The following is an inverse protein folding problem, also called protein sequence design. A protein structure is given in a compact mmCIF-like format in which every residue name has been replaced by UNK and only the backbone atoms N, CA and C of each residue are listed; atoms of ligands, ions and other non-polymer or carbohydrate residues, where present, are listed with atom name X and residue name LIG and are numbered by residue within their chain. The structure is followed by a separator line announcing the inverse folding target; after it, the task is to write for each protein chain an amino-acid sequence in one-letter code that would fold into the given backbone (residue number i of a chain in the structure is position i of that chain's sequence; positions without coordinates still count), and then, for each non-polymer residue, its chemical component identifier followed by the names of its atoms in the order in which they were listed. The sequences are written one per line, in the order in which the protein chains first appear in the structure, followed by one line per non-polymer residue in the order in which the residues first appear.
data_IF_862274778686
#
_entry.id   IF_862274778686
#
_cell.length_a   1.000
_cell.length_b   1.000
_cell.length_c   1.000
_cell.angle_alpha   90.00
_cell.angle_beta   90.00
_cell.angle_gamma   90.00
#
_symmetry.space_group_name_H-M   'P 1'
#
loop_
_entity.id
_entity.type
_entity.pdbx_description
1 polymer ?
#
# COMPACT_ATOMS: atom_id res chain seq x y z
N UNK A 1 19.42 3.45 1.43
CA UNK A 1 17.81 3.05 1.24
C UNK A 1 16.69 3.06 1.98
N UNK A 2 15.61 3.30 2.33
CA UNK A 2 14.77 3.63 3.59
C UNK A 2 14.65 1.70 3.45
N UNK A 3 14.22 1.59 4.82
CA UNK A 3 13.39 0.30 5.03
C UNK A 3 11.76 0.25 5.44
N UNK A 4 11.50 -0.63 5.03
CA UNK A 4 10.00 -0.63 5.78
C UNK A 4 9.89 -1.94 5.98
N UNK A 5 9.09 -2.05 6.99
CA UNK A 5 8.54 -4.08 7.20
C UNK A 5 7.13 -4.13 7.66
N UNK A 6 6.63 -5.37 7.33
CA UNK A 6 5.34 -5.96 8.06
C UNK A 6 5.08 -5.91 9.69
N UNK A 7 4.22 -5.69 10.11
CA UNK A 7 4.21 -5.65 11.86
C UNK A 7 5.19 -6.56 12.32
N UNK A 8 4.48 -8.34 12.11
CA UNK A 8 5.53 -8.96 12.65
C UNK A 8 7.19 -8.96 11.58
N UNK A 9 7.88 -8.03 11.47
CA UNK A 9 8.84 -8.26 10.56
C UNK A 9 9.43 -9.43 9.82
N UNK A 10 8.51 -10.36 9.41
CA UNK A 10 8.84 -11.23 8.50
C UNK A 10 9.20 -10.91 6.90
N UNK A 11 8.62 -9.56 6.67
CA UNK A 11 8.98 -9.04 5.30
C UNK A 11 9.50 -8.13 5.35
N UNK A 12 10.13 -7.55 4.82
CA UNK A 12 11.36 -6.54 5.16
C UNK A 12 11.09 -5.86 3.37
N UNK A 13 10.97 -4.86 3.00
CA UNK A 13 10.80 -3.68 1.94
C UNK A 13 12.24 -2.87 2.07
N UNK A 14 12.72 -2.59 0.73
CA UNK A 14 14.22 -1.68 0.60
C UNK A 14 13.36 -0.76 -0.57
N UNK A 15 13.67 0.25 -0.39
CA UNK A 15 13.50 1.24 -1.53
C UNK A 15 14.53 2.12 -1.68
N UNK A 16 14.72 3.26 -3.35
CA UNK A 16 15.86 4.07 -3.23
C UNK A 16 15.47 5.08 -2.32
N UNK A 17 14.25 5.77 -2.40
CA UNK A 17 14.33 6.91 -0.89
C UNK A 17 12.34 6.70 -1.12
N UNK A 18 11.92 7.66 0.17
CA UNK A 18 11.35 8.11 0.68
C UNK A 18 10.45 8.90 -0.51
N UNK A 19 8.81 8.80 -1.14
CA UNK A 19 8.61 9.93 -1.79
C UNK A 19 8.34 11.14 -0.91
N UNK A 20 8.55 12.65 -1.71
CA UNK A 20 8.35 14.08 -1.62
C UNK A 20 7.10 14.05 -0.81
N UNK A 21 5.99 13.48 -1.41
CA UNK A 21 4.90 13.33 -0.89
C UNK A 21 4.03 11.99 -1.53
N UNK A 22 3.11 11.59 -0.44
CA UNK A 22 2.28 10.58 0.03
C UNK A 22 0.78 10.89 -1.51
N UNK A 23 0.75 9.32 -1.83
CA UNK A 23 -0.96 9.68 -1.82
C UNK A 23 -2.26 8.49 -1.25
N UNK A 24 -2.92 9.21 -1.14
CA UNK A 24 -4.22 8.58 0.17
C UNK A 24 -5.17 7.87 -1.42
N UNK A 25 -5.46 6.69 -1.12
CA UNK A 25 -6.75 6.11 -2.11
C UNK A 25 -7.80 5.63 -0.89
N UNK A 26 -9.14 6.58 -0.85
CA UNK A 26 -9.92 6.23 -0.42
C UNK A 26 -11.10 5.04 -0.84
N UNK A 27 -10.57 4.80 -2.14
CA UNK A 27 -11.65 3.71 -1.97
C UNK A 27 -12.04 2.21 -1.14
N UNK A 28 -13.18 2.03 -1.85
CA UNK A 28 -13.76 1.17 -0.65
C UNK A 28 -12.86 -0.12 -0.20
N UNK A 29 -12.39 -0.47 -1.11
CA UNK A 29 -11.55 -2.09 -0.74
C UNK A 29 -9.67 -1.20 -0.48
N UNK A 30 -9.22 -0.06 -0.60
CA UNK A 30 -8.26 0.11 0.09
C UNK A 30 -8.74 1.04 1.30
N UNK A 31 -10.17 1.08 1.92
CA UNK A 31 -10.47 0.95 3.28
C UNK A 31 -10.80 -0.33 3.91
N UNK A 32 -10.88 -1.36 3.13
CA UNK A 32 -10.89 -2.59 4.18
C UNK A 32 -9.78 -3.05 3.81
N UNK A 33 -8.94 -3.14 2.93
CA UNK A 33 -7.26 -3.39 3.38
C UNK A 33 -6.48 -3.14 4.29
N UNK A 34 -6.56 -1.85 4.25
CA UNK A 34 -6.17 -1.04 5.50
C UNK A 34 -6.36 -0.54 6.64
N UNK A 35 -7.66 -1.28 7.08
CA UNK A 35 -8.72 -0.75 8.05
C UNK A 35 -8.80 1.03 8.53
N UNK A 36 -8.55 1.79 7.55
CA UNK A 36 -8.35 2.74 7.89
C UNK A 36 -9.13 3.82 7.12
N UNK A 37 -9.82 4.86 6.90
CA UNK A 37 -10.48 6.14 6.41
C UNK A 37 -9.81 5.97 5.19
N UNK A 38 -8.51 6.03 4.44
CA UNK A 38 -8.08 5.72 3.20
C UNK A 38 -6.75 5.02 3.54
N UNK A 39 -6.16 4.03 1.61
CA UNK A 39 -4.43 4.19 2.29
C UNK A 39 -3.79 4.85 1.63
N UNK A 40 -2.49 4.91 2.27
CA UNK A 40 -1.79 5.80 2.06
C UNK A 40 -0.59 4.91 0.93
N UNK A 41 -0.04 5.22 0.03
CA UNK A 41 0.44 4.42 -0.97
C UNK A 41 1.59 4.98 -1.90
N UNK A 42 2.47 4.57 -1.83
CA UNK A 42 3.80 4.93 -2.71
C UNK A 42 3.65 3.63 -4.14
N UNK A 43 3.96 4.61 -5.39
CA UNK A 43 4.35 4.39 -6.27
C UNK A 43 5.92 3.88 -7.09
N UNK A 44 6.27 3.20 -7.55
CA UNK A 44 7.64 2.83 -7.47
C UNK A 44 7.60 1.53 -8.84
N UNK A 45 8.78 2.01 -9.93
CA UNK A 45 9.48 1.08 -10.82
C UNK A 45 9.76 -0.14 -9.88
N UNK A 46 9.25 -1.34 -10.44
CA UNK A 46 9.27 -2.49 -9.37
C UNK A 46 10.94 -3.03 -9.20
N UNK A 47 11.68 -2.78 -10.07
CA UNK A 47 12.92 -3.07 -10.25
C UNK A 47 13.26 -2.02 -9.10
N UNK A 48 13.44 -1.16 -8.78
CA UNK A 48 13.70 -0.41 -7.53
C UNK A 48 13.41 -0.85 -6.67
N UNK A 49 12.28 -2.08 -6.42
CA UNK A 49 12.12 -2.32 -4.70
C UNK A 49 12.71 -3.70 -4.50
N UNK A 50 12.90 -3.62 -3.21
CA UNK A 50 13.26 -5.38 -2.93
C UNK A 50 12.31 -5.74 -2.36
N UNK A 51 12.16 -7.16 -2.13
CA UNK A 51 11.04 -7.47 -1.56
C UNK A 51 11.86 -8.79 -0.43
N UNK A 52 12.11 -8.65 0.68
CA UNK A 52 12.72 -9.80 1.76
C UNK A 52 12.04 -10.54 2.32
N UNK A 53 11.68 -11.56 1.84
CA UNK A 53 10.35 -12.55 2.48
C UNK A 53 11.00 -13.87 2.54
N UNK A 54 12.21 -14.21 3.36
CA UNK A 54 12.71 -15.50 3.14
C UNK A 54 12.02 -16.37 4.05
N UNK A 55 11.26 -16.28 4.82
CA UNK A 55 9.81 -17.49 5.03
C UNK A 55 8.95 -17.26 4.32
N UNK A 56 8.75 -16.95 3.13
CA UNK A 56 7.48 -17.06 2.12
C UNK A 56 6.10 -16.78 2.86
N UNK A 57 5.95 -15.40 3.79
CA UNK A 57 5.29 -14.93 4.63
C UNK A 57 4.62 -14.15 3.06
N UNK A 58 4.78 -13.68 2.47
CA UNK A 58 4.18 -12.91 1.49
C UNK A 58 2.71 -13.77 0.69
N UNK A 59 1.26 -13.35 0.57
CA UNK A 59 0.26 -13.96 0.48
C UNK A 59 -0.31 -12.76 -0.72
N UNK A 60 -1.20 -13.18 -1.70
CA UNK A 60 -1.28 -12.32 -2.72
C UNK A 60 -3.05 -12.83 -2.99
N UNK A 61 -3.92 -12.19 -3.09
CA UNK A 61 -5.22 -11.54 -3.14
C UNK A 61 -5.79 -11.54 -4.40
N UNK A 62 -6.45 -11.71 -5.22
CA UNK A 62 -6.77 -11.53 -6.55
C UNK A 62 -8.62 -10.76 -6.35
N UNK A 63 -8.45 -9.15 -6.24
CA UNK A 63 -9.42 -8.17 -6.09
C UNK A 63 -9.91 -8.13 -7.30
N UNK A 64 -11.13 -8.47 -7.98
CA UNK A 64 -11.64 -8.13 -8.74
C UNK A 64 -13.11 -7.43 -8.69
N UNK A 65 -13.38 -7.13 -7.23
CA UNK A 65 -14.44 -6.56 -7.30
C UNK A 65 -14.57 -5.29 -6.34
N UNK A 66 -13.41 -4.36 -7.60
CA UNK A 66 -13.12 -2.92 -7.31
C UNK A 66 -13.81 -1.77 -7.50
N UNK A 67 -13.77 -0.51 -7.04
CA UNK A 67 -14.56 0.61 -7.97
C UNK A 67 -13.84 0.89 -9.12
N UNK A 68 -13.06 0.49 -9.39
CA UNK A 68 -12.23 1.13 -11.13
C UNK A 68 -12.57 -0.42 -11.62
N UNK A 69 -13.36 -1.42 -11.58
CA UNK A 69 -13.92 -2.56 -12.59
C UNK A 69 -11.69 -3.44 -12.54
N UNK A 70 -11.26 -2.81 -12.33
CA UNK A 70 -9.90 -3.66 -12.67
C UNK A 70 -9.86 -4.52 -11.84
N UNK A 71 -9.13 -5.73 -12.02
CA UNK A 71 -8.58 -6.28 -11.09
C UNK A 71 -7.69 -5.73 -10.88
N UNK A 72 -7.07 -5.84 -9.04
CA UNK A 72 -5.95 -6.13 -8.06
C UNK A 72 -5.30 -6.86 -7.61
N UNK A 73 -4.22 -7.16 -7.39
CA UNK A 73 -3.74 -8.41 -7.15
C UNK A 73 -2.88 -7.40 -5.87
N UNK A 74 -3.87 -7.55 -4.27
CA UNK A 74 -3.13 -7.40 -3.24
C UNK A 74 -2.60 -8.18 -2.22
N UNK A 75 -1.26 -7.71 -1.98
CA UNK A 75 -0.32 -8.28 -1.52
C UNK A 75 -0.24 -8.11 0.47
N UNK A 76 -0.28 -9.10 1.12
CA UNK A 76 0.08 -8.91 2.44
C UNK A 76 0.76 -10.29 3.06
N UNK A 77 1.59 -9.19 4.46
CA UNK A 77 1.78 -10.53 5.48
C UNK A 77 0.78 -11.66 6.11
N UNK A 78 0.76 -12.90 5.51
CA UNK A 78 0.00 -13.96 5.82
C UNK A 78 0.02 -14.29 7.07
N UNK A 79 0.74 -13.88 7.87
CA UNK A 79 1.58 -13.90 9.53
C UNK A 79 1.14 -13.08 10.34
N UNK A 80 0.58 -11.56 9.52
CA UNK A 80 0.24 -10.68 10.34
C UNK A 80 -0.71 -9.74 10.21
N UNK A 81 -0.99 -10.32 8.50
CA UNK A 81 -2.55 -9.28 8.38
C UNK A 81 -1.64 -7.98 7.25
N UNK A 82 -0.51 -7.66 7.46
CA UNK A 82 -0.65 -6.33 7.40
C UNK A 82 -0.19 -6.20 5.60
N UNK A 83 -1.17 -4.93 5.21
CA UNK A 83 -0.88 -4.46 3.64
C UNK A 83 0.55 -4.27 3.52
N UNK A 84 1.01 -4.95 2.05
CA UNK A 84 2.23 -4.92 2.11
C UNK A 84 2.11 -3.79 0.57
N UNK A 85 1.26 -4.46 -0.24
CA UNK A 85 1.54 -3.82 -1.72
C UNK A 85 0.28 -4.25 -2.97
N UNK A 86 0.66 -3.23 -3.76
CA UNK A 86 -0.81 -3.79 -4.48
C UNK A 86 -0.85 -3.55 -6.08
N UNK A 87 -0.80 -4.89 -6.88
CA UNK A 87 -0.31 -5.02 -8.61
C UNK A 87 -1.45 -4.79 -9.29
N UNK A 88 -1.38 -3.73 -10.50
CA UNK A 88 -2.58 -4.45 -11.39
C UNK A 88 -2.52 -5.56 -12.42
N UNK A 89 -1.22 -6.23 -12.37
CA UNK A 89 -0.66 -7.66 -13.33
C UNK A 89 -0.01 -7.83 -12.28
N UNK A 90 0.44 -9.26 -12.33
CA UNK A 90 1.34 -10.07 -11.71
C UNK A 90 2.79 -9.75 -11.86
N UNK A 91 2.95 -9.57 -12.85
CA UNK A 91 3.76 -8.69 -14.06
C UNK A 91 3.99 -7.16 -14.26
N UNK A 92 3.12 -6.30 -13.71
CA UNK A 92 3.27 -5.19 -13.60
C UNK A 92 4.45 -4.68 -13.77
N UNK A 93 5.12 -3.82 -14.24
CA UNK A 93 6.29 -3.28 -14.23
C UNK A 93 6.65 -1.84 -12.95
N UNK A 94 5.03 -1.51 -12.69
CA UNK A 94 5.06 -0.03 -11.35
C UNK A 94 4.47 -1.66 -10.38
N UNK A 95 4.83 -1.26 -8.98
CA UNK A 95 4.33 -1.68 -7.50
C UNK A 95 3.72 -0.57 -6.81
N UNK A 96 2.66 -0.92 -6.43
CA UNK A 96 2.35 -0.08 -5.55
C UNK A 96 2.30 -0.07 -3.99
N UNK A 97 3.26 0.46 -3.20
CA UNK A 97 3.71 0.18 -1.60
C UNK A 97 2.52 0.77 -0.66
N UNK A 98 2.19 0.04 0.45
CA UNK A 98 1.56 0.44 1.40
C UNK A 98 2.47 1.49 2.28
N UNK A 99 2.17 2.82 2.29
CA UNK A 99 2.93 3.68 3.17
C UNK A 99 3.28 3.32 4.34
N UNK A 100 1.95 2.78 5.29
CA UNK A 100 2.67 2.09 6.51
C UNK A 100 3.57 1.21 7.04
N UNK A 101 3.91 0.61 6.26
CA UNK A 101 5.62 -0.10 5.93
C UNK A 101 6.48 0.93 6.85
N UNK A 102 6.78 1.84 6.39
CA UNK A 102 7.49 3.04 6.63
C UNK A 102 7.44 3.62 8.04
N UNK A 103 8.43 3.88 8.54
CA UNK A 103 8.31 4.77 10.09
C UNK A 103 7.77 5.89 9.85
N UNK A 104 8.07 7.02 8.65
CA UNK A 104 8.27 8.07 7.95
C UNK A 104 7.10 7.98 6.89
N UNK A 105 6.20 8.81 6.99
CA UNK A 105 4.78 8.95 6.48
C UNK A 105 4.99 10.53 5.66
N UNK A 106 5.44 11.03 4.30
CA UNK A 106 5.26 11.87 3.60
C UNK A 106 4.15 12.38 3.74
N UNK A 107 3.48 13.57 4.09
CA UNK A 107 2.37 14.31 3.28
C UNK A 107 1.51 13.98 2.17
N UNK A 108 0.43 13.78 2.30
CA UNK A 108 -0.37 13.64 1.03
C UNK A 108 -0.48 14.99 -0.05
N UNK A 109 -0.15 14.41 -1.09
CA UNK A 109 -0.13 15.31 -2.14
C UNK A 109 -0.91 15.21 -3.24
N UNK A 110 -1.12 13.85 -3.32
CA UNK A 110 -2.43 13.20 -4.23
C UNK A 110 -3.31 12.56 -3.50
N UNK A 111 -4.89 12.68 -4.00
CA UNK A 111 -5.73 11.36 -3.75
C UNK A 111 -6.20 11.02 -5.06
N UNK A 112 -7.09 9.59 -4.31
CA UNK A 112 -7.94 8.87 -5.45
C UNK A 112 -8.99 8.74 -4.90
N UNK A 113 -10.12 8.44 -5.26
CA UNK A 113 -11.46 8.60 -5.15
C UNK A 113 -12.16 9.52 -4.36
N UNK A 114 -11.77 10.73 -4.40
CA UNK A 114 -12.07 11.98 -3.20
C UNK A 114 -12.91 11.86 -2.75
N UNK A 115 -14.32 11.52 -3.14
CA UNK A 115 -15.64 11.16 -3.28
C UNK A 115 -16.28 10.70 -2.00
N UNK A 116 -14.98 9.57 -1.84
CA UNK A 116 -15.21 8.93 -0.55
C UNK A 116 -14.70 8.62 0.45
N UNK A 117 -13.33 9.83 0.36
CA UNK A 117 -12.99 10.50 1.98
C UNK A 117 -14.24 10.85 2.53
N UNK A 118 -14.52 10.43 3.57
CA UNK A 118 -14.99 10.73 5.04
C UNK A 118 -15.13 12.29 5.60
N UNK A 119 -15.98 12.59 5.53
CA UNK A 119 -16.30 14.15 5.79
C UNK A 119 -15.42 15.15 6.62
N UNK A 120 -15.91 13.89 7.96
CA UNK A 120 -15.17 13.90 9.60
C UNK A 120 -13.45 13.91 9.36
N UNK A 121 -13.06 13.87 8.16
CA UNK A 121 -11.61 13.29 8.34
C UNK A 121 -10.97 14.55 8.27
N UNK A 122 -11.20 15.84 8.42
CA UNK A 122 -10.79 17.04 8.69
C UNK A 122 -10.95 16.98 10.58
N UNK A 123 -10.28 16.24 10.96
CA UNK A 123 -10.04 15.97 12.76
C UNK A 123 -9.40 17.23 12.75
N UNK A 124 -10.31 18.32 13.35
CA UNK A 124 -9.33 19.56 13.62
C UNK A 124 -9.01 18.97 15.15
N UNK A 125 -7.13 19.03 15.62
CA UNK A 125 -6.99 19.19 16.76
C UNK A 125 -7.71 19.94 18.29
#
# INVERSE_FOLDING_TARGET
MPEGRCNCASIKISIPEIPNESAICYCGNCRRAGSTPGSIVYSYDRDQVRIDDAKGALKTYTDSDTTSGNTIFRQFCGNCGCPVASLLAMDAPKIILKGGLFDHLPKPGATSFPQNQPEWLDIKA
#
